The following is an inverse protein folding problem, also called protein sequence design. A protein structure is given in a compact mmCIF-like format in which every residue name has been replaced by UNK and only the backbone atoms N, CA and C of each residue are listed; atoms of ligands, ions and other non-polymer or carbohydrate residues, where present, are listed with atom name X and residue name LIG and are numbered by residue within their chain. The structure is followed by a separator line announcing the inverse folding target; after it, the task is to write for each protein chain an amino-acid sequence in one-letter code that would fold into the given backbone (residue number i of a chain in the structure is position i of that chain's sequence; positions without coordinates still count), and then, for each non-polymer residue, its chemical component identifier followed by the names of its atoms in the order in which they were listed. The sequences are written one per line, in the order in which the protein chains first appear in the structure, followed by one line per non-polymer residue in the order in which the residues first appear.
data_IF_885950260752
#
_entry.id   IF_885950260752
#
_cell.length_a   1.000
_cell.length_b   1.000
_cell.length_c   1.000
_cell.angle_alpha   90.00
_cell.angle_beta   90.00
_cell.angle_gamma   90.00
#
_symmetry.space_group_name_H-M   'P 1'
#
loop_
_entity.id
_entity.type
_entity.pdbx_description
1 polymer ?
#
# COMPACT_ATOMS: atom_id res chain seq x y z
N UNK A 1 25.12 14.96 38.14
CA UNK A 1 24.52 14.30 36.97
C UNK A 1 25.05 14.39 35.50
N UNK A 2 26.31 14.30 34.77
CA UNK A 2 26.71 15.17 33.60
C UNK A 2 26.45 14.32 32.64
N UNK A 3 25.49 14.68 31.53
CA UNK A 3 25.19 14.23 30.50
C UNK A 3 25.85 13.91 29.14
N UNK A 4 26.92 14.35 29.80
CA UNK A 4 27.68 13.99 27.97
C UNK A 4 28.97 13.31 28.10
N UNK A 5 28.32 11.70 28.53
CA UNK A 5 29.30 10.80 28.18
C UNK A 5 27.97 9.83 27.11
N UNK A 6 27.54 10.12 26.43
CA UNK A 6 26.70 9.60 25.49
C UNK A 6 27.48 9.48 23.83
N UNK A 7 28.38 8.35 23.82
CA UNK A 7 29.32 8.10 22.28
C UNK A 7 28.25 7.22 21.53
N UNK A 8 28.03 7.57 20.50
CA UNK A 8 26.84 6.94 19.75
C UNK A 8 27.87 5.95 18.89
N UNK A 9 26.65 4.84 19.41
CA UNK A 9 27.37 3.44 18.75
C UNK A 9 26.96 3.23 17.45
N UNK A 10 27.75 3.43 16.71
CA UNK A 10 27.81 3.25 15.54
C UNK A 10 27.91 1.44 15.06
N UNK A 11 26.81 0.85 15.10
CA UNK A 11 26.95 -0.37 14.29
C UNK A 11 27.03 -0.31 12.93
N UNK A 12 28.73 -0.46 12.31
CA UNK A 12 28.67 -0.97 10.98
C UNK A 12 28.97 -2.51 10.88
N UNK A 13 27.73 -2.94 10.38
CA UNK A 13 28.02 -4.30 10.00
C UNK A 13 27.80 -4.47 8.52
N UNK A 14 29.28 -4.56 8.17
CA UNK A 14 29.42 -4.76 7.09
C UNK A 14 29.34 -6.52 6.33
N UNK A 15 28.12 -6.66 5.94
CA UNK A 15 28.01 -7.59 5.19
C UNK A 15 28.71 -7.93 4.11
N UNK A 16 29.61 -8.73 3.53
CA UNK A 16 30.41 -8.93 2.76
C UNK A 16 29.36 -10.05 1.87
N UNK A 17 28.80 -9.72 0.43
CA UNK A 17 28.13 -10.84 -0.43
C UNK A 17 26.72 -11.05 -0.86
N UNK A 18 25.89 -10.20 -1.01
CA UNK A 18 25.17 -10.15 -1.99
C UNK A 18 24.96 -9.06 -2.87
N UNK A 19 25.15 -9.67 -4.34
CA UNK A 19 24.81 -8.77 -5.60
C UNK A 19 23.39 -8.84 -5.46
N UNK A 20 22.53 -7.69 -5.32
CA UNK A 20 21.16 -7.75 -6.20
C UNK A 20 21.27 -7.67 -7.44
N UNK A 21 21.10 -8.25 -8.25
CA UNK A 21 21.15 -7.60 -9.84
C UNK A 21 19.11 -6.79 -9.85
N UNK A 22 19.22 -5.96 -9.54
CA UNK A 22 17.90 -5.16 -10.34
C UNK A 22 17.30 -5.35 -11.77
N UNK A 23 16.69 -6.44 -11.97
CA UNK A 23 16.32 -6.83 -13.15
C UNK A 23 15.32 -5.36 -13.39
N UNK A 24 15.27 -4.39 -13.87
CA UNK A 24 14.01 -3.25 -13.97
C UNK A 24 12.85 -3.75 -14.58
N UNK A 25 11.24 -3.28 -13.78
CA UNK A 25 10.37 -4.39 -13.86
C UNK A 25 9.71 -2.99 -14.60
N UNK A 26 10.32 -1.45 -15.23
CA UNK A 26 9.11 -0.36 -16.00
C UNK A 26 9.54 -0.35 -17.19
N UNK A 27 9.19 -0.78 -18.18
CA UNK A 27 9.51 -0.73 -19.88
C UNK A 27 9.38 0.51 -20.44
N UNK A 28 8.88 1.49 -20.31
CA UNK A 28 8.01 2.12 -20.45
C UNK A 28 9.05 3.52 -20.11
N UNK A 29 9.53 3.57 -18.83
CA UNK A 29 10.40 5.09 -18.54
C UNK A 29 11.50 4.88 -19.45
N UNK A 30 11.92 4.05 -19.22
CA UNK A 30 13.08 3.81 -20.41
C UNK A 30 13.29 4.48 -21.94
N UNK A 31 12.19 4.53 -22.34
CA UNK A 31 11.84 4.74 -23.82
C UNK A 31 11.32 6.59 -23.53
N UNK A 32 10.75 7.04 -22.58
CA UNK A 32 10.26 8.35 -22.60
C UNK A 32 12.16 9.40 -22.34
N UNK A 33 12.83 8.52 -21.51
CA UNK A 33 14.25 9.42 -21.27
C UNK A 33 15.06 9.25 -22.47
N UNK A 34 15.04 8.57 -23.88
CA UNK A 34 15.91 8.12 -24.25
C UNK A 34 15.35 8.87 -25.40
N UNK A 35 14.53 9.57 -26.12
CA UNK A 35 13.71 10.10 -27.08
C UNK A 35 14.75 11.82 -27.16
N UNK A 36 15.28 12.20 -26.16
CA UNK A 36 16.05 13.55 -26.00
C UNK A 36 17.39 13.71 -27.07
N UNK A 37 17.56 12.71 -28.25
CA UNK A 37 18.86 13.54 -28.89
C UNK A 37 18.05 12.41 -30.57
N UNK A 38 17.77 13.36 -31.43
CA UNK A 38 19.03 13.68 -32.20
C UNK A 38 18.06 14.57 -33.40
N UNK A 39 19.23 15.67 -34.02
CA UNK A 39 19.03 16.87 -34.61
C UNK A 39 17.95 16.49 -35.96
N UNK A 40 17.13 17.67 -36.42
CA UNK A 40 16.66 17.93 -37.95
C UNK A 40 18.25 17.81 -39.28
N UNK A 41 17.60 17.41 -40.05
CA UNK A 41 16.98 17.58 -40.74
C UNK A 41 17.39 16.04 -42.34
N UNK A 42 17.13 16.35 -43.64
CA UNK A 42 15.90 15.92 -44.27
C UNK A 42 16.04 15.03 -45.30
N UNK A 43 15.42 14.01 -46.47
CA UNK A 43 15.36 13.65 -47.35
C UNK A 43 14.02 12.79 -47.82
N UNK A 44 13.23 13.27 -48.62
CA UNK A 44 12.27 12.34 -49.38
C UNK A 44 11.53 11.33 -49.97
N UNK A 45 10.43 11.23 -49.82
CA UNK A 45 9.81 10.32 -51.25
C UNK A 45 8.98 9.11 -50.78
N UNK A 46 7.71 8.85 -51.31
CA UNK A 46 7.13 8.13 -52.07
C UNK A 46 5.92 7.50 -50.50
N UNK A 47 4.40 8.10 -51.27
CA UNK A 47 3.17 7.08 -51.08
C UNK A 47 2.63 5.99 -50.77
N UNK A 48 1.70 5.92 -50.02
CA UNK A 48 0.36 5.28 -50.37
C UNK A 48 -0.52 5.51 -49.75
N UNK A 49 -1.72 6.02 -50.04
CA UNK A 49 -2.88 5.29 -50.11
C UNK A 49 -3.93 4.90 -49.40
N UNK A 50 -4.61 5.89 -48.95
CA UNK A 50 -6.37 6.08 -49.10
C UNK A 50 -6.83 4.99 -48.70
N UNK A 51 -7.90 4.23 -48.08
CA UNK A 51 -9.07 4.12 -48.09
C UNK A 51 -9.96 4.69 -46.83
N UNK A 52 -11.15 5.73 -47.69
CA UNK A 52 -12.56 5.88 -46.79
C UNK A 52 -13.03 3.91 -46.69
N UNK A 53 -14.24 4.35 -45.74
CA UNK A 53 -15.54 3.48 -46.03
C UNK A 53 -16.47 4.53 -44.54
N UNK A 54 -17.23 4.46 -45.33
CA UNK A 54 -18.36 5.30 -44.94
C UNK A 54 -19.14 5.04 -43.62
N UNK A 55 -19.60 6.15 -43.36
CA UNK A 55 -20.69 6.08 -42.72
C UNK A 55 -22.26 5.25 -43.15
N UNK A 56 -22.84 4.73 -42.55
CA UNK A 56 -24.32 4.24 -42.83
C UNK A 56 -25.14 4.59 -41.41
N UNK A 57 -26.19 5.50 -42.16
CA UNK A 57 -27.24 6.20 -41.48
C UNK A 57 -28.16 5.19 -41.14
N UNK A 58 -29.42 4.95 -41.01
CA UNK A 58 -30.49 3.80 -40.90
C UNK A 58 -31.92 4.96 -39.80
N UNK A 59 -32.58 5.45 -40.43
CA UNK A 59 -33.68 5.75 -40.07
C UNK A 59 -34.78 5.07 -39.99
N UNK A 60 -35.24 5.00 -39.09
CA UNK A 60 -36.72 4.75 -38.58
C UNK A 60 -37.62 5.58 -38.36
N UNK A 61 -38.28 6.50 -38.80
CA UNK A 61 -39.93 7.37 -38.16
C UNK A 61 -40.57 6.10 -37.75
N UNK A 62 -41.75 6.60 -36.38
CA UNK A 62 -42.78 6.52 -36.56
C UNK A 62 -43.22 7.70 -35.56
N UNK A 63 -43.73 8.54 -35.73
CA UNK A 63 -44.59 9.40 -34.78
C UNK A 63 -45.46 9.05 -34.38
N UNK A 64 -45.91 8.85 -33.10
CA UNK A 64 -47.15 8.72 -32.39
C UNK A 64 -47.17 9.97 -31.41
N UNK A 65 -47.90 10.69 -31.56
CA UNK A 65 -48.06 11.95 -30.76
C UNK A 65 -49.23 11.62 -29.46
N UNK A 66 -49.14 11.55 -28.40
CA UNK A 66 -50.38 12.08 -27.15
C UNK A 66 -49.33 12.47 -25.77
N UNK A 67 -49.80 13.53 -25.07
CA UNK A 67 -49.85 14.13 -24.18
C UNK A 67 -50.45 13.40 -23.09
N UNK A 68 -50.48 13.50 -21.62
CA UNK A 68 -51.24 13.66 -20.80
C UNK A 68 -51.07 12.08 -19.95
N UNK A 69 -51.09 12.18 -18.80
CA UNK A 69 -51.05 11.12 -17.37
C UNK A 69 -49.93 10.40 -17.10
N UNK A 70 -48.91 11.08 -16.70
CA UNK A 70 -47.96 9.97 -15.09
C UNK A 70 -47.24 11.36 -14.99
N UNK A 71 -48.07 11.78 -13.98
CA UNK A 71 -47.76 12.76 -12.78
C UNK A 71 -47.82 11.45 -11.25
N UNK A 72 -46.95 10.32 -11.71
CA UNK A 72 -47.05 9.31 -10.77
C UNK A 72 -46.35 8.01 -10.64
N UNK A 73 -45.24 8.51 -11.23
CA UNK A 73 -44.14 7.78 -11.79
C UNK A 73 -42.78 8.22 -10.90
N UNK A 74 -43.23 9.47 -10.92
CA UNK A 74 -41.46 9.93 -11.35
C UNK A 74 -40.98 9.60 -9.87
N UNK A 75 -41.25 8.92 -8.58
CA UNK A 75 -40.47 8.42 -7.46
C UNK A 75 -40.32 7.42 -7.42
N UNK A 76 -40.38 6.31 -8.07
CA UNK A 76 -39.77 4.93 -8.46
C UNK A 76 -38.63 4.79 -9.66
N UNK A 77 -38.69 6.17 -10.47
CA UNK A 77 -37.61 5.96 -11.88
C UNK A 77 -36.60 6.62 -11.57
N UNK A 78 -36.62 7.37 -10.00
CA UNK A 78 -35.38 8.29 -9.97
C UNK A 78 -34.65 7.35 -8.59
N UNK A 79 -34.86 6.16 -8.63
CA UNK A 79 -33.68 4.78 -7.99
C UNK A 79 -33.45 4.29 -8.90
N UNK A 80 -33.99 3.33 -9.58
CA UNK A 80 -33.63 2.70 -10.39
C UNK A 80 -32.19 3.32 -11.76
N UNK A 81 -32.29 4.63 -12.03
CA UNK A 81 -31.08 5.03 -12.74
C UNK A 81 -30.03 5.58 -12.50
N UNK A 82 -29.94 5.46 -11.26
CA UNK A 82 -28.66 5.92 -10.37
C UNK A 82 -27.17 4.70 -10.82
N UNK A 83 -27.81 3.72 -10.99
CA UNK A 83 -26.82 2.40 -11.30
C UNK A 83 -26.77 1.99 -13.25
N UNK A 84 -27.89 2.95 -14.03
CA UNK A 84 -26.46 2.09 -15.33
C UNK A 84 -25.11 3.23 -15.65
N UNK A 85 -24.04 2.21 -14.48
CA UNK A 85 -23.16 2.79 -15.58
C UNK A 85 -23.07 2.96 -16.70
N UNK A 86 -22.68 4.00 -17.03
CA UNK A 86 -21.88 4.50 -18.33
C UNK A 86 -20.78 4.02 -18.33
N UNK A 87 -20.59 2.94 -18.64
CA UNK A 87 -19.01 1.78 -18.58
C UNK A 87 -18.84 1.59 -20.16
N UNK A 88 -17.96 3.03 -20.33
CA UNK A 88 -16.67 3.07 -21.61
C UNK A 88 -16.36 1.47 -21.95
N UNK A 89 -16.65 0.36 -22.91
CA UNK A 89 -16.25 -1.16 -22.79
C UNK A 89 -15.04 -0.95 -23.77
N UNK A 90 -14.11 0.01 -23.63
CA UNK A 90 -12.89 0.08 -24.35
C UNK A 90 -11.74 -0.81 -23.55
N UNK A 91 -11.29 -1.87 -23.91
CA UNK A 91 -10.15 -2.09 -22.96
C UNK A 91 -8.56 -1.50 -22.73
N UNK A 92 -8.43 -1.26 -21.55
CA UNK A 92 -7.56 -0.29 -20.71
C UNK A 92 -6.15 -0.52 -21.38
N UNK A 93 -5.47 0.07 -22.45
CA UNK A 93 -3.85 0.48 -22.50
C UNK A 93 -3.05 0.01 -21.25
N UNK A 94 -1.54 -0.37 -21.73
CA UNK A 94 -0.83 -0.39 -20.70
C UNK A 94 -0.62 0.58 -19.94
N UNK A 95 -0.65 2.14 -20.63
CA UNK A 95 -0.45 3.20 -19.85
C UNK A 95 -1.68 3.41 -18.60
N UNK A 96 -2.68 3.20 -18.92
CA UNK A 96 -3.84 3.44 -18.53
C UNK A 96 -4.05 2.33 -16.87
N UNK A 97 -3.63 1.11 -17.27
CA UNK A 97 -3.28 0.03 -15.78
C UNK A 97 -2.12 0.80 -14.84
N UNK A 98 -1.22 0.66 -15.90
CA UNK A 98 0.16 1.18 -14.98
C UNK A 98 0.02 2.17 -13.78
N UNK A 99 -0.86 3.57 -14.35
CA UNK A 99 -1.21 4.83 -13.97
C UNK A 99 -2.26 4.37 -12.67
N UNK A 100 -3.26 4.07 -13.11
CA UNK A 100 -3.95 3.18 -12.08
C UNK A 100 -3.36 2.35 -10.71
N UNK A 101 -2.74 1.57 -11.25
CA UNK A 101 -1.72 0.54 -10.16
C UNK A 101 -0.66 1.96 -9.28
N UNK A 102 -0.04 2.17 -9.94
CA UNK A 102 0.53 3.64 -9.40
C UNK A 102 -0.09 4.19 -8.33
N UNK A 103 -1.17 4.95 -8.64
CA UNK A 103 -2.34 6.11 -7.67
C UNK A 103 -2.70 4.92 -6.78
N UNK A 104 -2.79 3.49 -6.63
CA UNK A 104 -3.93 2.70 -6.04
C UNK A 104 -2.18 2.51 -4.57
N UNK A 105 -1.06 2.40 -5.27
CA UNK A 105 0.32 1.68 -4.43
C UNK A 105 0.11 3.40 -3.72
N UNK A 106 0.15 4.25 -4.22
CA UNK A 106 0.19 5.45 -3.21
C UNK A 106 -0.84 5.74 -2.32
N UNK A 107 -1.94 4.42 -2.20
CA UNK A 107 -3.08 4.89 -1.52
C UNK A 107 -3.96 6.14 -1.90
N UNK A 108 -3.95 7.04 -3.11
CA UNK A 108 -4.22 8.33 -3.91
C UNK A 108 -5.80 7.94 -4.07
N UNK A 109 -6.20 6.84 -4.97
CA UNK A 109 -7.35 5.98 -5.34
C UNK A 109 -7.23 4.66 -4.87
N UNK A 110 -8.58 4.27 -4.19
CA UNK A 110 -9.37 3.05 -3.29
C UNK A 110 -8.71 1.66 -4.77
N UNK A 111 -8.87 1.06 -3.92
CA UNK A 111 -8.47 -0.09 -4.20
C UNK A 111 -8.79 -0.95 -5.35
N UNK A 112 -10.40 -0.89 -5.16
CA UNK A 112 -11.46 -1.54 -5.94
C UNK A 112 -12.52 -0.73 -7.38
N UNK A 113 -11.21 0.44 -6.95
CA UNK A 113 -11.72 1.55 -8.51
C UNK A 113 -11.55 0.57 -10.03
N UNK A 114 -12.30 0.94 -10.97
CA UNK A 114 -12.34 0.36 -12.18
C UNK A 114 -12.00 1.40 -13.14
N UNK A 115 -11.29 1.33 -13.57
CA UNK A 115 -10.78 2.08 -15.12
C UNK A 115 -11.78 2.75 -15.97
N UNK A 116 -13.03 1.88 -16.31
CA UNK A 116 -13.72 1.77 -17.21
C UNK A 116 -15.07 3.07 -17.02
N UNK A 117 -14.60 3.29 -15.79
CA UNK A 117 -15.99 4.26 -15.21
C UNK A 117 -15.59 5.64 -15.66
N UNK A 118 -16.89 6.57 -15.71
CA UNK A 118 -16.62 7.64 -15.88
C UNK A 118 -16.30 8.42 -14.57
N UNK A 119 -15.16 9.75 -14.70
CA UNK A 119 -14.27 10.12 -13.53
C UNK A 119 -15.61 11.51 -13.28
N UNK A 120 -16.03 11.35 -11.84
CA UNK A 120 -16.39 12.63 -11.78
C UNK A 120 -15.65 14.20 -11.44
N UNK A 121 -15.93 15.24 -11.71
CA UNK A 121 -14.84 16.65 -11.39
C UNK A 121 -14.38 16.64 -9.65
N UNK A 122 -15.07 15.96 -9.23
CA UNK A 122 -15.00 16.33 -7.41
C UNK A 122 -13.44 14.72 -7.57
N UNK A 123 -14.36 13.93 -7.76
CA UNK A 123 -13.23 12.68 -7.89
C UNK A 123 -11.76 13.49 -7.99
N UNK A 124 -12.15 13.55 -9.67
CA UNK A 124 -10.54 14.42 -9.92
C UNK A 124 -9.86 15.32 -9.67
N UNK A 125 -10.81 16.16 -9.07
CA UNK A 125 -9.81 17.90 -8.10
C UNK A 125 -9.29 16.89 -6.57
N UNK A 126 -10.12 16.27 -6.37
CA UNK A 126 -9.32 15.45 -4.83
C UNK A 126 -8.22 14.81 -5.17
N UNK A 127 -8.28 14.14 -6.36
CA UNK A 127 -6.97 12.99 -6.62
C UNK A 127 -6.05 14.25 -6.91
N UNK A 128 -6.30 15.27 -7.37
CA UNK A 128 -5.10 16.05 -8.30
C UNK A 128 -4.60 17.11 -6.69
N UNK A 129 -5.30 17.13 -5.39
CA UNK A 129 -4.91 17.97 -4.53
C UNK A 129 -4.21 16.99 -3.86
N UNK A 130 -4.77 15.57 -4.18
CA UNK A 130 -4.08 14.62 -2.84
C UNK A 130 -2.44 14.29 -3.52
N UNK A 131 -2.27 13.99 -5.15
CA UNK A 131 -1.10 13.82 -5.73
C UNK A 131 -0.20 14.94 -5.38
N UNK A 132 -0.59 16.36 -5.75
CA UNK A 132 0.19 17.44 -5.42
C UNK A 132 0.70 17.73 -4.11
N UNK A 133 -0.51 17.41 -2.58
CA UNK A 133 0.14 17.28 -1.57
C UNK A 133 1.06 16.41 -1.03
N UNK A 134 1.12 14.88 -1.89
CA UNK A 134 1.75 14.27 -1.45
C UNK A 134 3.09 14.13 -2.30
N UNK A 135 3.22 14.66 -3.39
CA UNK A 135 4.54 14.63 -4.01
C UNK A 135 5.25 16.00 -4.42
N UNK A 136 4.36 17.41 -4.44
CA UNK A 136 4.95 18.67 -4.96
C UNK A 136 5.80 18.97 -2.98
N UNK A 137 7.13 19.19 -3.36
CA UNK A 137 8.29 19.40 -2.29
C UNK A 137 8.25 20.99 -2.15
N UNK A 138 7.81 21.33 -3.29
CA UNK A 138 7.95 23.02 -3.21
C UNK A 138 6.78 23.76 -2.49
N UNK A 139 7.11 24.11 -1.25
CA UNK A 139 6.09 25.07 -0.63
C UNK A 139 4.70 26.06 -1.41
N UNK A 140 5.74 26.67 -2.35
CA UNK A 140 4.89 27.54 -3.34
C UNK A 140 3.68 26.95 -4.39
N UNK A 141 4.54 25.84 -4.40
CA UNK A 141 3.64 25.34 -5.57
C UNK A 141 2.50 23.99 -4.96
N UNK A 142 2.28 24.11 -3.58
CA UNK A 142 1.44 23.19 -2.53
C UNK A 142 0.24 23.88 -2.78
N UNK A 143 -0.75 22.75 -3.34
CA UNK A 143 -2.05 23.37 -2.97
C UNK A 143 -2.61 23.26 -1.70
N UNK A 144 -2.81 24.02 -0.40
CA UNK A 144 -3.13 23.94 0.53
C UNK A 144 -4.51 25.23 0.45
N UNK A 145 -5.54 24.54 1.33
CA UNK A 145 -6.68 25.38 1.30
C UNK A 145 -6.24 26.22 2.59
N UNK A 146 -7.02 27.28 2.36
CA UNK A 146 -6.92 28.56 3.61
C UNK A 146 -7.60 28.32 4.73
N UNK A 147 -8.63 27.65 4.66
CA UNK A 147 -9.09 26.84 5.86
C UNK A 147 -8.13 26.48 7.20
N UNK A 148 -6.98 26.17 6.87
CA UNK A 148 -5.93 25.78 7.45
C UNK A 148 -5.33 26.56 8.14
N UNK A 149 -5.44 27.72 7.49
CA UNK A 149 -4.59 28.83 8.02
C UNK A 149 -5.35 29.73 8.45
N UNK A 150 -6.59 30.57 8.19
CA UNK A 150 -6.95 31.99 8.29
C UNK A 150 -8.21 31.52 9.31
N UNK A 151 -8.60 30.17 9.27
CA UNK A 151 -9.62 29.99 10.69
C UNK A 151 -11.43 30.78 10.33
N UNK A 152 -11.27 31.75 9.26
CA UNK A 152 -12.47 32.14 8.36
C UNK A 152 -12.83 31.51 7.06
N UNK A 153 -13.56 30.86 6.35
CA UNK A 153 -13.83 30.43 5.55
C UNK A 153 -14.91 30.97 4.31
N UNK A 154 -14.32 32.02 3.02
CA UNK A 154 -15.32 31.94 2.05
C UNK A 154 -15.18 30.86 1.43
N UNK A 155 -16.32 30.66 1.15
CA UNK A 155 -16.73 29.35 0.02
C UNK A 155 -16.64 29.42 -0.99
N UNK A 156 -15.89 28.92 -1.63
CA UNK A 156 -15.76 29.25 -3.24
C UNK A 156 -16.73 28.91 -4.27
N UNK A 157 -17.76 28.35 -3.51
CA UNK A 157 -19.11 27.97 -4.55
C UNK A 157 -20.09 27.76 -3.32
N UNK A 158 -21.32 28.68 -3.80
CA UNK A 158 -22.06 28.52 -3.13
C UNK A 158 -23.24 27.01 -3.15
N UNK A 159 -22.84 25.73 -3.61
CA UNK A 159 -23.52 24.22 -3.60
C UNK A 159 -22.63 23.51 -2.84
N UNK A 160 -21.71 23.92 -2.25
CA UNK A 160 -20.46 22.64 -1.77
C UNK A 160 -20.71 22.78 -0.37
N UNK A 161 -21.11 21.43 0.30
CA UNK A 161 -21.45 21.67 1.35
C UNK A 161 -20.30 21.62 2.30
N UNK A 162 -19.91 22.07 3.46
CA UNK A 162 -18.54 22.41 4.24
C UNK A 162 -18.31 20.85 4.85
N UNK A 163 -19.52 20.26 5.05
CA UNK A 163 -19.46 19.33 5.69
C UNK A 163 -19.09 18.15 4.23
N UNK A 164 -18.94 18.09 2.97
CA UNK A 164 -18.73 16.97 1.86
C UNK A 164 -17.35 16.64 2.41
N UNK A 165 -16.82 15.60 1.99
CA UNK A 165 -15.64 15.28 2.40
C UNK A 165 -14.42 15.32 1.22
N UNK A 166 -15.00 16.08 0.33
CA UNK A 166 -14.62 16.69 -0.97
C UNK A 166 -14.05 18.26 -0.76
N UNK A 167 -15.13 18.82 0.13
CA UNK A 167 -14.94 20.17 0.23
C UNK A 167 -13.65 20.89 0.18
N UNK A 168 -12.81 20.39 1.00
CA UNK A 168 -11.24 20.52 1.43
C UNK A 168 -10.63 20.94 0.15
N UNK A 169 -10.75 19.55 -0.65
CA UNK A 169 -10.29 19.44 -2.26
C UNK A 169 -10.78 20.79 -2.99
N UNK A 170 -12.08 20.64 -3.36
CA UNK A 170 -12.33 21.57 -3.94
C UNK A 170 -12.39 23.03 -4.00
N UNK A 171 -12.04 23.21 -2.79
CA UNK A 171 -11.99 24.44 -2.36
C UNK A 171 -9.99 25.00 -2.33
N UNK A 172 -9.36 23.89 -1.97
CA UNK A 172 -8.06 24.18 -2.51
C UNK A 172 -7.83 24.77 -3.90
N UNK A 173 -7.97 24.11 -4.95
CA UNK A 173 -8.18 23.87 -6.38
C UNK A 173 -8.86 25.45 -6.58
N UNK A 174 -9.94 25.62 -6.34
CA UNK A 174 -10.53 27.28 -6.25
C UNK A 174 -9.65 28.19 -5.36
N UNK A 175 -9.05 27.84 -4.44
CA UNK A 175 -8.05 29.09 -3.97
C UNK A 175 -6.84 29.31 -4.92
N UNK A 176 -5.97 28.24 -5.39
CA UNK A 176 -5.17 27.85 -6.06
C UNK A 176 -5.38 28.77 -7.30
N UNK A 177 -6.33 29.16 -7.69
CA UNK A 177 -6.66 30.13 -9.08
C UNK A 177 -7.05 28.97 -10.48
N UNK A 178 -7.03 27.36 -10.06
CA UNK A 178 -7.16 26.47 -10.91
C UNK A 178 -8.77 26.16 -11.08
N UNK A 179 -9.54 26.60 -10.43
CA UNK A 179 -11.03 26.52 -10.62
C UNK A 179 -11.66 27.74 -10.60
N UNK A 180 -12.00 28.12 -11.56
CA UNK A 180 -12.84 29.46 -11.57
C UNK A 180 -13.77 29.29 -10.68
N UNK A 181 -14.29 30.43 -9.86
CA UNK A 181 -14.88 30.49 -8.38
C UNK A 181 -15.04 31.95 -8.03
N UNK A 182 -15.83 32.12 -6.81
CA UNK A 182 -16.01 33.66 -6.49
C UNK A 182 -14.97 34.19 -5.82
N UNK A 183 -13.86 33.50 -5.70
CA UNK A 183 -12.77 34.00 -5.28
C UNK A 183 -11.91 34.05 -5.96
N UNK A 184 -11.94 34.02 -7.47
CA UNK A 184 -11.11 34.54 -8.93
C UNK A 184 -11.93 35.74 -8.70
N UNK A 185 -12.68 36.17 -8.46
CA UNK A 185 -13.29 37.93 -9.00
C UNK A 185 -12.63 38.63 -8.25
N UNK A 186 -12.42 38.98 -7.29
CA UNK A 186 -12.26 39.41 -5.97
C UNK A 186 -10.79 40.05 -5.99
N UNK A 187 -9.66 39.52 -7.08
CA UNK A 187 -8.47 39.84 -6.75
C UNK A 187 -7.97 41.17 -8.29
N UNK A 188 -9.56 41.34 -8.87
CA UNK A 188 -9.25 42.22 -9.76
C UNK A 188 -10.15 43.36 -9.42
N UNK A 189 -9.79 45.00 -9.07
CA UNK A 189 -10.65 45.57 -8.41
C UNK A 189 -11.26 46.31 -8.81
N UNK A 190 -12.49 45.77 -10.17
CA UNK A 190 -13.19 46.54 -11.19
C UNK A 190 -14.66 46.00 -10.92
N UNK A 191 -15.14 47.16 -10.67
CA UNK A 191 -16.77 47.16 -10.34
C UNK A 191 -17.22 46.70 -11.78
N UNK A 192 -18.69 45.52 -10.96
CA UNK A 192 -19.17 45.00 -12.38
C UNK A 192 -20.11 45.58 -12.82
N UNK A 193 -19.47 45.80 -14.51
CA UNK A 193 -20.80 46.22 -15.41
C UNK A 193 -21.81 45.36 -15.27
N UNK A 194 -23.45 45.13 -15.51
CA UNK A 194 -23.99 44.11 -16.31
C UNK A 194 -23.51 42.99 -16.80
N UNK A 195 -24.65 42.01 -15.44
CA UNK A 195 -25.04 40.49 -16.63
C UNK A 195 -24.26 39.67 -17.61
N UNK A 196 -23.38 38.95 -16.76
CA UNK A 196 -22.83 37.78 -17.47
C UNK A 196 -23.57 36.58 -16.82
N UNK A 197 -24.49 36.02 -17.36
CA UNK A 197 -24.71 35.03 -16.46
C UNK A 197 -24.82 33.81 -15.42
N UNK A 198 -24.89 34.09 -14.35
CA UNK A 198 -24.71 33.35 -13.27
C UNK A 198 -24.38 31.69 -13.01
N UNK A 199 -24.64 31.54 -14.73
CA UNK A 199 -24.17 29.73 -14.63
C UNK A 199 -22.74 29.76 -15.05
N UNK A 200 -21.55 30.39 -15.16
CA UNK A 200 -20.26 30.19 -15.07
C UNK A 200 -20.10 29.73 -13.51
N UNK A 201 -20.61 29.61 -12.34
CA UNK A 201 -19.80 29.73 -11.01
C UNK A 201 -20.19 28.42 -10.64
N UNK A 202 -20.46 27.59 -11.10
CA UNK A 202 -21.43 26.61 -10.15
C UNK A 202 -20.65 25.08 -10.69
N UNK A 203 -19.86 24.67 -9.61
CA UNK A 203 -18.69 23.78 -10.06
C UNK A 203 -19.65 22.24 -10.56
N UNK A 204 -20.40 21.86 -10.02
CA UNK A 204 -21.46 20.42 -10.61
C UNK A 204 -20.53 19.55 -10.01
N UNK A 205 -20.39 19.15 -8.92
CA UNK A 205 -19.40 18.07 -8.65
C UNK A 205 -19.37 16.65 -9.09
N UNK A 206 -21.09 16.01 -8.78
CA UNK A 206 -21.14 14.95 -9.98
C UNK A 206 -21.05 14.86 -11.47
N UNK A 207 -21.00 15.93 -12.29
CA UNK A 207 -20.55 16.16 -13.40
C UNK A 207 -19.24 15.32 -13.30
N UNK A 208 -19.17 14.86 -14.73
CA UNK A 208 -18.15 14.16 -15.37
C UNK A 208 -17.30 14.88 -15.71
N UNK A 209 -15.95 14.51 -15.73
CA UNK A 209 -15.06 15.59 -15.79
C UNK A 209 -14.76 15.19 -17.11
N UNK A 210 -14.87 16.94 -17.98
CA UNK A 210 -14.17 16.93 -19.53
C UNK A 210 -12.70 16.34 -19.70
N UNK A 211 -12.90 15.67 -20.82
CA UNK A 211 -11.24 15.34 -21.32
C UNK A 211 -10.35 16.87 -21.56
N UNK A 212 -11.05 18.05 -21.81
CA UNK A 212 -10.86 19.54 -21.35
C UNK A 212 -10.40 19.84 -19.98
N UNK A 213 -11.47 20.31 -19.45
CA UNK A 213 -10.76 20.12 -17.85
C UNK A 213 -9.66 19.31 -17.09
N UNK A 214 -9.62 17.88 -17.93
CA UNK A 214 -8.54 17.45 -17.31
C UNK A 214 -7.10 17.80 -17.93
N UNK A 215 -7.21 18.33 -19.07
CA UNK A 215 -6.10 18.86 -19.52
C UNK A 215 -5.80 20.33 -19.22
N UNK A 216 -7.12 21.26 -19.05
CA UNK A 216 -6.81 22.83 -18.26
C UNK A 216 -6.15 22.77 -17.19
N UNK A 217 -6.76 22.02 -15.82
CA UNK A 217 -6.53 21.84 -14.55
C UNK A 217 -5.02 21.50 -14.15
N UNK A 218 -4.58 20.03 -15.01
CA UNK A 218 -3.46 19.76 -15.02
C UNK A 218 -2.51 20.48 -15.68
N UNK A 219 -2.84 21.47 -16.61
CA UNK A 219 -1.80 22.22 -17.37
C UNK A 219 -1.39 23.84 -15.89
N UNK A 220 -2.68 23.97 -15.35
CA UNK A 220 -2.27 25.40 -14.39
C UNK A 220 -1.77 24.89 -13.56
N UNK A 221 -1.88 23.41 -13.10
CA UNK A 221 -1.08 22.67 -12.00
C UNK A 221 0.31 22.75 -12.04
N UNK A 222 0.82 22.39 -13.66
CA UNK A 222 2.11 22.17 -13.87
C UNK A 222 2.48 23.34 -14.43
N UNK A 223 2.04 24.55 -15.04
CA UNK A 223 2.65 25.38 -15.51
C UNK A 223 1.83 27.08 -14.98
N UNK A 224 3.04 27.90 -14.24
CA UNK A 224 2.19 28.46 -12.71
C UNK A 224 1.25 29.96 -14.29
N UNK A 225 1.40 29.73 -15.34
CA UNK A 225 1.32 30.72 -16.20
C UNK A 225 0.29 31.07 -17.23
N UNK A 226 -0.52 30.16 -17.41
CA UNK A 226 -1.79 30.27 -18.30
C UNK A 226 -3.08 30.45 -18.24
N UNK A 227 -3.09 31.74 -17.06
CA UNK A 227 -4.50 32.73 -16.80
C UNK A 227 -4.79 33.16 -17.98
N UNK A 228 -4.31 33.40 -19.49
CA UNK A 228 -4.60 34.10 -20.94
C UNK A 228 -5.03 33.15 -21.48
N UNK A 229 -4.14 32.06 -21.53
CA UNK A 229 -4.57 30.60 -22.42
C UNK A 229 -5.80 29.85 -21.90
N UNK A 230 -6.42 30.35 -20.86
CA UNK A 230 -7.34 29.52 -20.77
C UNK A 230 -8.98 29.80 -21.36
N UNK A 231 -8.59 30.89 -21.80
CA UNK A 231 -10.08 31.36 -22.63
C UNK A 231 -9.82 31.06 -24.50
N UNK A 232 -8.57 30.54 -24.69
CA UNK A 232 -8.11 30.00 -26.02
C UNK A 232 -8.11 28.38 -26.34
N UNK A 233 -7.82 28.14 -25.08
CA UNK A 233 -7.98 26.50 -25.21
C UNK A 233 -9.63 26.01 -24.80
N UNK A 234 -10.22 27.09 -24.39
CA UNK A 234 -11.65 27.13 -23.89
C UNK A 234 -12.63 27.00 -25.68
N UNK A 235 -12.13 27.50 -26.94
CA UNK A 235 -12.64 27.23 -27.85
C UNK A 235 -12.49 25.87 -28.91
N UNK A 236 -12.02 25.04 -28.00
CA UNK A 236 -11.90 23.32 -28.41
C UNK A 236 -12.79 23.04 -27.41
N UNK A 237 -13.80 22.53 -27.80
CA UNK A 237 -14.59 21.51 -27.24
C UNK A 237 -15.06 20.02 -27.74
N UNK A 238 -13.42 19.33 -26.85
CA UNK A 238 -13.50 18.19 -26.79
C UNK A 238 -14.71 17.86 -25.25
N UNK A 239 -16.47 17.81 -25.90
CA UNK A 239 -16.94 17.32 -24.67
C UNK A 239 -17.34 16.25 -23.60
N UNK A 240 -16.75 15.73 -24.27
CA UNK A 240 -16.82 14.03 -24.31
C UNK A 240 -16.17 13.49 -22.84
N UNK A 241 -17.12 13.09 -21.84
CA UNK A 241 -16.33 12.78 -20.35
C UNK A 241 -15.34 11.61 -20.31
N UNK A 242 -14.38 11.82 -18.90
CA UNK A 242 -13.03 10.98 -19.53
C UNK A 242 -13.75 10.27 -18.29
N UNK A 243 -13.07 8.88 -18.24
CA UNK A 243 -12.31 7.83 -17.72
C UNK A 243 -11.77 7.52 -16.85
N UNK A 244 -12.23 7.46 -15.46
CA UNK A 244 -11.01 7.06 -14.58
C UNK A 244 -9.88 6.54 -14.69
N UNK A 245 -9.74 5.74 -15.93
CA UNK A 245 -8.10 5.59 -16.24
C UNK A 245 -7.30 7.02 -16.93
N UNK A 246 -8.14 7.44 -17.81
CA UNK A 246 -7.75 8.92 -18.13
C UNK A 246 -6.99 9.60 -17.46
N UNK A 247 -8.30 9.79 -16.68
CA UNK A 247 -8.22 11.06 -15.27
C UNK A 247 -6.59 10.41 -14.40
N UNK A 248 -6.60 9.20 -14.56
CA UNK A 248 -5.05 8.46 -13.41
C UNK A 248 -3.79 9.24 -14.71
N UNK A 249 -4.48 8.84 -15.87
CA UNK A 249 -2.64 9.04 -16.65
C UNK A 249 -2.10 10.38 -16.51
N UNK A 250 -3.58 10.83 -16.33
CA UNK A 250 -3.51 12.93 -16.49
C UNK A 250 -2.52 13.24 -14.62
N UNK A 251 -2.94 12.71 -13.80
CA UNK A 251 -2.58 12.56 -12.58
C UNK A 251 -1.01 12.07 -12.44
N UNK A 252 -0.40 10.97 -13.02
CA UNK A 252 0.30 10.44 -12.99
C UNK A 252 1.53 11.17 -14.02
N UNK A 253 0.72 11.84 -15.08
CA UNK A 253 2.20 12.55 -16.07
C UNK A 253 2.95 13.95 -15.81
N UNK A 254 3.56 14.24 -16.44
CA UNK A 254 4.03 15.73 -16.22
C UNK A 254 5.19 15.67 -15.32
N UNK A 255 4.94 16.93 -14.97
CA UNK A 255 6.08 17.18 -13.67
C UNK A 255 5.80 16.21 -12.64
N UNK A 256 5.01 15.46 -12.32
CA UNK A 256 4.57 14.46 -11.43
C UNK A 256 5.56 13.27 -11.33
N UNK A 257 5.80 12.76 -12.61
CA UNK A 257 6.41 11.49 -13.05
C UNK A 257 7.86 11.30 -12.10
N UNK A 258 8.48 11.85 -11.99
CA UNK A 258 9.64 11.67 -11.42
C UNK A 258 9.56 11.70 -10.07
N UNK A 259 9.01 12.11 -9.28
CA UNK A 259 8.25 12.99 -7.90
C UNK A 259 7.58 11.05 -7.79
N UNK A 260 6.75 10.51 -8.39
CA UNK A 260 5.80 9.08 -8.34
C UNK A 260 6.88 8.42 -8.27
N UNK A 261 8.28 8.71 -9.60
CA UNK A 261 9.24 7.29 -9.32
C UNK A 261 10.03 6.95 -8.17
N UNK A 262 10.49 8.33 -7.39
CA UNK A 262 11.69 8.36 -6.68
C UNK A 262 10.67 7.84 -5.24
N UNK A 263 9.21 8.25 -5.04
CA UNK A 263 8.73 7.69 -4.23
C UNK A 263 8.24 5.99 -4.01
N UNK A 264 7.49 5.97 -5.54
CA UNK A 264 7.88 4.05 -5.37
C UNK A 264 9.05 3.49 -5.14
N UNK A 265 10.32 3.75 -5.41
CA UNK A 265 11.64 3.25 -5.72
C UNK A 265 11.87 3.09 -3.62
N UNK A 266 11.12 3.92 -3.00
CA UNK A 266 11.39 4.78 -1.74
C UNK A 266 10.45 3.32 -0.85
N UNK A 267 9.37 3.54 -1.55
CA UNK A 267 8.47 2.48 -0.89
C UNK A 267 8.65 0.82 -1.05
N UNK A 268 9.10 0.37 -2.11
CA UNK A 268 9.96 -0.56 -2.72
C UNK A 268 11.04 -0.92 -1.55
N UNK A 269 12.04 -0.15 -1.51
CA UNK A 269 13.02 -0.25 -0.76
C UNK A 269 12.36 -0.31 1.25
N UNK A 270 11.33 0.39 1.61
CA UNK A 270 11.09 0.17 2.78
C UNK A 270 10.26 -1.33 3.00
N UNK A 271 9.83 -1.47 1.72
CA UNK A 271 8.56 -2.47 1.61
C UNK A 271 9.81 -4.30 1.88
N UNK A 272 10.72 -4.26 1.42
CA UNK A 272 12.08 -4.89 0.99
C UNK A 272 12.74 -5.25 2.69
N UNK A 273 13.18 -4.15 3.14
CA UNK A 273 13.39 -4.19 4.95
C UNK A 273 12.58 -4.62 5.70
N UNK A 274 11.28 -3.94 5.36
CA UNK A 274 10.17 -4.56 6.32
C UNK A 274 10.00 -6.10 6.29
N UNK A 275 10.31 -6.84 4.81
CA UNK A 275 10.38 -8.07 4.80
C UNK A 275 11.68 -8.91 5.13
N UNK A 276 12.94 -7.77 4.66
CA UNK A 276 13.94 -8.73 5.58
C UNK A 276 14.14 -8.86 6.87
N UNK A 277 13.56 -7.68 7.84
CA UNK A 277 13.42 -7.69 9.15
C UNK A 277 12.82 -8.95 9.96
N UNK A 278 11.32 -9.07 9.21
CA UNK A 278 10.64 -10.19 9.70
C UNK A 278 11.56 -11.68 9.51
N UNK A 279 12.01 -11.87 7.96
CA UNK A 279 12.82 -13.18 7.77
C UNK A 279 13.82 -13.11 9.24
N UNK A 280 14.95 -12.12 9.57
CA UNK A 280 15.96 -11.71 10.65
C UNK A 280 14.68 -12.25 11.45
N UNK A 281 13.63 -11.92 12.07
CA UNK A 281 13.17 -12.24 13.56
C UNK A 281 12.30 -13.93 13.17
N UNK A 282 12.36 -14.05 12.35
CA UNK A 282 11.72 -15.91 12.55
C UNK A 282 13.25 -16.76 12.48
N UNK A 283 14.40 -16.24 11.62
CA UNK A 283 15.10 -17.27 11.82
C UNK A 283 16.00 -17.10 12.95
N UNK A 284 15.57 -16.14 13.71
CA UNK A 284 16.44 -16.09 15.14
C UNK A 284 15.59 -16.76 16.28
N UNK A 285 13.95 -16.48 15.91
CA UNK A 285 13.02 -17.50 16.51
C UNK A 285 13.52 -18.95 16.59
N UNK A 286 13.74 -19.25 15.47
CA UNK A 286 14.11 -20.73 15.00
C UNK A 286 15.48 -21.04 15.37
N UNK A 287 16.36 -20.58 15.89
CA UNK A 287 17.55 -20.33 16.14
C UNK A 287 17.73 -20.87 17.36
N UNK A 288 16.54 -20.43 18.23
CA UNK A 288 16.57 -19.90 19.78
C UNK A 288 15.76 -21.28 20.13
N UNK A 289 14.98 -21.49 19.47
CA UNK A 289 14.25 -22.93 19.85
C UNK A 289 15.45 -24.15 19.50
N UNK A 290 16.41 -24.17 18.58
CA UNK A 290 17.25 -25.47 18.04
C UNK A 290 18.10 -25.44 19.43
N UNK A 291 18.57 -24.10 19.80
CA UNK A 291 19.25 -23.78 21.13
C UNK A 291 18.86 -24.68 22.17
N UNK A 292 17.27 -24.12 22.23
CA UNK A 292 16.92 -24.39 23.94
C UNK A 292 16.68 -26.13 24.00
N UNK A 293 16.03 -26.81 22.66
CA UNK A 293 16.25 -28.11 22.57
C UNK A 293 17.13 -28.78 22.64
N UNK A 294 18.55 -28.83 22.56
CA UNK A 294 20.06 -29.19 22.13
C UNK A 294 20.14 -28.51 23.45
N UNK A 295 20.08 -27.75 24.19
CA UNK A 295 20.21 -28.06 25.66
C UNK A 295 19.09 -29.14 26.85
N UNK A 296 18.60 -28.93 26.40
CA UNK A 296 17.07 -30.19 27.12
C UNK A 296 17.91 -31.29 26.89
N UNK A 297 17.78 -31.66 25.67
CA UNK A 297 18.68 -32.94 25.14
C UNK A 297 19.62 -33.35 26.16
N UNK A 298 20.67 -32.47 26.28
CA UNK A 298 22.08 -32.54 26.82
C UNK A 298 21.78 -32.59 28.22
N UNK A 299 20.66 -32.00 29.18
CA UNK A 299 20.61 -31.88 30.45
C UNK A 299 19.61 -33.27 30.30
N UNK A 300 18.85 -33.82 30.15
CA UNK A 300 18.54 -35.18 29.76
C UNK A 300 19.12 -36.42 29.49
N UNK A 301 20.51 -36.42 29.24
CA UNK A 301 21.41 -37.33 29.01
C UNK A 301 22.43 -37.13 29.92
N UNK A 302 22.78 -35.71 30.68
CA UNK A 302 23.31 -36.25 31.86
C UNK A 302 22.50 -36.27 33.46
N UNK A 303 21.49 -35.75 32.93
CA UNK A 303 20.47 -37.04 34.05
C UNK A 303 20.74 -38.69 34.22
N UNK A 304 20.10 -39.03 32.68
CA UNK A 304 20.42 -40.85 32.07
C UNK A 304 21.76 -41.07 33.26
N UNK A 305 22.63 -40.54 32.68
CA UNK A 305 24.19 -40.84 33.35
C UNK A 305 24.34 -40.81 35.15
N UNK A 306 24.15 -39.63 35.86
CA UNK A 306 23.85 -40.01 36.99
C UNK A 306 22.85 -40.80 37.42
N UNK A 307 21.51 -41.10 36.64
CA UNK A 307 20.53 -42.42 37.49
C UNK A 307 21.22 -43.83 37.55
N UNK A 308 22.41 -43.99 35.90
CA UNK A 308 22.53 -45.05 35.44
C UNK A 308 24.09 -45.19 36.93
N UNK A 309 24.79 -44.47 37.26
CA UNK A 309 26.15 -44.29 38.02
C UNK A 309 25.57 -44.79 39.36
N UNK A 310 24.41 -44.08 40.10
CA UNK A 310 23.38 -44.47 41.27
C UNK A 310 22.89 -46.01 41.11
N UNK A 311 22.41 -46.66 40.37
CA UNK A 311 21.51 -48.13 39.99
C UNK A 311 23.09 -48.29 40.20
N UNK A 312 24.19 -48.47 39.44
CA UNK A 312 25.21 -49.63 39.48
C UNK A 312 26.07 -49.50 41.05
N UNK A 313 26.22 -48.51 41.80
CA UNK A 313 26.67 -48.06 42.91
C UNK A 313 25.37 -49.22 44.30
N UNK A 314 24.07 -48.74 43.60
CA UNK A 314 23.32 -49.65 44.53
C UNK A 314 23.26 -51.22 44.05
N UNK A 315 23.58 -51.44 42.81
CA UNK A 315 23.55 -53.22 42.43
C UNK A 315 24.78 -53.47 43.06
N UNK A 316 25.73 -52.93 43.24
CA UNK A 316 27.50 -52.86 43.94
C UNK A 316 27.18 -53.76 45.54
N UNK A 317 26.45 -52.64 46.16
CA UNK A 317 25.80 -52.74 47.70
C UNK A 317 25.12 -53.62 47.75
N UNK A 318 24.09 -53.72 46.68
CA UNK A 318 23.26 -55.62 46.73
C UNK A 318 23.83 -56.46 47.13
N UNK A 319 24.88 -56.44 46.11
CA UNK A 319 25.83 -57.76 45.75
C UNK A 319 26.96 -57.86 46.73
N UNK A 320 27.61 -56.84 47.44
CA UNK A 320 27.86 -57.16 48.98
C UNK A 320 27.30 -57.53 50.27
N UNK A 321 25.95 -56.75 49.90
CA UNK A 321 25.04 -57.28 51.51
C UNK A 321 24.45 -58.88 51.06
N UNK A 322 24.26 -59.37 50.03
CA UNK A 322 24.16 -60.60 49.72
C UNK A 322 25.09 -61.67 49.85
N UNK A 323 26.42 -61.15 49.48
CA UNK A 323 27.79 -62.35 50.12
C UNK A 323 28.10 -61.67 51.57
N UNK A 324 27.78 -60.87 52.25
CA UNK A 324 27.89 -60.41 53.62
C UNK A 324 26.71 -61.63 54.67
N UNK A 325 25.67 -61.74 53.65
CA UNK A 325 24.23 -62.46 54.62
C UNK A 325 25.03 -64.25 54.74
N UNK A 326 25.53 -64.89 53.21
CA UNK A 326 26.20 -65.78 52.80
C UNK A 326 26.96 -66.47 54.05
N UNK A 327 28.16 -65.10 54.26
CA UNK A 327 28.88 -65.38 55.13
C UNK A 327 28.72 -65.84 56.33
N UNK A 328 27.55 -64.65 57.01
CA UNK A 328 27.34 -65.44 58.19
C UNK A 328 26.27 -66.38 58.65
N UNK A 329 25.41 -66.85 57.40
CA UNK A 329 24.82 -67.94 57.67
C UNK A 329 25.57 -68.96 57.56
N UNK A 330 26.52 -69.20 56.89
CA UNK A 330 27.71 -69.98 57.02
C UNK A 330 28.54 -70.31 58.49
N UNK A 331 28.29 -68.95 59.04
CA UNK A 331 29.10 -68.78 60.44
C UNK A 331 28.32 -68.99 61.48
N UNK A 332 27.23 -69.23 61.53
CA UNK A 332 25.84 -69.48 62.27
C UNK A 332 25.94 -71.32 62.13
N UNK A 333 25.80 -71.96 60.81
CA UNK A 333 25.69 -73.19 60.53
C UNK A 333 27.00 -73.81 61.10
N UNK A 334 27.82 -73.26 61.16
CA UNK A 334 29.26 -73.80 61.64
C UNK A 334 28.75 -73.66 63.27
N UNK A 335 28.79 -72.50 63.78
CA UNK A 335 28.55 -72.11 65.65
C UNK A 335 27.71 -73.38 65.83
N UNK A 336 26.44 -73.48 65.24
CA UNK A 336 25.11 -74.38 65.47
C UNK A 336 26.11 -75.79 65.69
N UNK A 337 26.55 -76.46 64.76
CA UNK A 337 27.31 -77.76 64.71
C UNK A 337 28.23 -78.23 66.44
N UNK A 338 29.56 -76.88 66.19
CA UNK A 338 30.40 -77.28 66.79
C UNK A 338 29.49 -76.66 68.73
N UNK A 339 28.50 -76.34 68.62
CA UNK A 339 27.30 -76.26 70.15
C UNK A 339 27.02 -77.90 69.85
N UNK A 340 26.24 -78.31 68.92
CA UNK A 340 26.19 -80.01 69.14
C UNK A 340 26.70 -80.72 69.75
N UNK A 341 28.32 -80.47 69.30
CA UNK A 341 29.03 -81.64 69.42
C UNK A 341 29.74 -81.28 70.58
N UNK A 342 30.14 -79.78 71.33
CA UNK A 342 30.19 -79.68 72.49
C UNK A 342 29.18 -80.59 73.52
N UNK A 343 27.55 -80.60 73.35
CA UNK A 343 26.65 -80.93 74.37
C UNK A 343 26.87 -82.30 73.60
N UNK A 344 26.98 -82.93 73.35
CA UNK A 344 27.19 -84.31 72.85
C UNK A 344 28.05 -84.68 73.65
N UNK A 345 29.64 -84.15 73.95
CA UNK A 345 30.75 -84.87 74.34
C UNK A 345 30.36 -84.46 75.87
N UNK A 346 29.80 -83.12 76.47
CA UNK A 346 29.38 -83.19 78.16
C UNK A 346 28.76 -83.98 78.12
N UNK A 347 27.23 -84.96 77.39
CA UNK A 347 26.61 -85.77 77.93
C UNK A 347 27.42 -86.39 78.04
N UNK A 348 28.62 -87.58 77.08
CA UNK A 348 29.25 -88.78 77.07
C UNK A 348 30.09 -88.85 78.65
N UNK A 349 30.56 -87.70 78.66
CA UNK A 349 30.95 -87.49 80.31
C UNK A 349 29.96 -87.38 81.33
N UNK A 350 29.27 -87.12 81.62
CA UNK A 350 28.16 -87.30 82.11
C UNK A 350 27.44 -89.12 82.59
N UNK A 351 27.77 -89.68 81.33
CA UNK A 351 27.49 -91.23 81.27
C UNK A 351 28.35 -92.02 81.66
N UNK A 352 29.70 -91.77 81.85
CA UNK A 352 30.50 -92.45 82.80
C UNK A 352 30.32 -92.11 84.02
#
# INVERSE_FOLDING_TARGET
MDITKLKPIVFSLNIVGFSYRITNPLHFVHEILTSNKTNVSPSMDADSDILDEAVTVTEASHGISSDTIVQSMTDTLTSELKTKWITVSAALDSTQQEALSVLKKLMIIENDVKGDELCTRTEYARGLVHVNKYLERRSKHRIVPSILMAGSVVAAFDYVAIEDQDFVSIQALAESGIIFSKLSKISDGSAPDVSVGEEGLNFFPERFVSRQDLIIWKAQLEYEFMSNVGEEIRRFKPTSPSTKAQAAVARTSGKMTEAIHVELLRLEAENSARLAVMEEIRLRGLMKQHSDFEQEKLAQEKYLSEYLKRKGAVDCQRQLHLSLKEEVNEMLERLASERIQLTAQQQSLQDL
#
